data_IF_591559755441
#
_entry.id   IF_591559755441
#
_cell.length_a   1.000
_cell.length_b   1.000
_cell.length_c   1.000
_cell.angle_alpha   90.00
_cell.angle_beta   90.00
_cell.angle_gamma   90.00
#
_symmetry.space_group_name_H-M   'P 1'
#
loop_
_entity.id
_entity.type
_entity.pdbx_description
1 polymer ?
#
# COMPACT_ATOMS: atom_id res chain seq x y z
N UNK A 1 -79.74 8.71 11.39
CA UNK A 1 -80.44 7.18 11.47
C UNK A 1 -79.82 6.03 12.23
N UNK A 2 -79.59 6.34 13.28
CA UNK A 2 -79.94 5.26 14.23
C UNK A 2 -80.09 3.83 14.12
N UNK A 3 -79.62 2.88 14.23
CA UNK A 3 -79.63 1.60 15.76
C UNK A 3 -78.43 1.17 15.66
N UNK A 4 -78.13 1.11 16.58
CA UNK A 4 -78.69 0.48 18.14
C UNK A 4 -78.17 -1.10 17.94
N UNK A 5 -76.92 -0.93 19.54
CA UNK A 5 -76.80 -2.34 20.66
C UNK A 5 -77.15 -3.43 20.27
N UNK A 6 -75.98 -4.51 20.25
CA UNK A 6 -76.74 -5.07 21.80
C UNK A 6 -75.29 -6.18 22.47
N UNK A 7 -74.98 -6.30 23.53
CA UNK A 7 -74.39 -6.98 24.39
C UNK A 7 -74.82 -8.46 24.60
N UNK A 8 -74.27 -9.42 24.69
CA UNK A 8 -74.34 -11.00 25.58
C UNK A 8 -73.23 -11.30 26.01
N UNK A 9 -73.51 -11.10 27.91
CA UNK A 9 -72.68 -11.48 28.74
C UNK A 9 -73.76 -12.78 28.70
N UNK A 10 -72.93 -13.81 29.11
CA UNK A 10 -72.99 -15.07 29.89
C UNK A 10 -72.29 -16.25 30.10
N UNK A 11 -71.86 -16.95 31.23
CA UNK A 11 -70.94 -16.67 32.16
C UNK A 11 -70.25 -18.19 32.61
N UNK A 12 -69.16 -18.17 33.82
CA UNK A 12 -68.19 -18.72 34.07
C UNK A 12 -68.77 -20.51 34.54
N UNK A 13 -68.13 -21.44 33.91
CA UNK A 13 -67.66 -22.56 34.61
C UNK A 13 -66.07 -23.07 34.87
N UNK A 14 -65.71 -22.87 35.87
CA UNK A 14 -64.28 -23.21 36.20
C UNK A 14 -63.77 -24.82 35.74
N UNK A 15 -62.35 -24.62 35.60
CA UNK A 15 -61.86 -25.92 35.94
C UNK A 15 -60.29 -25.60 35.78
N UNK A 16 -59.99 -25.99 37.15
CA UNK A 16 -58.81 -25.73 38.08
C UNK A 16 -57.80 -27.44 37.03
N UNK A 17 -56.65 -26.47 36.19
CA UNK A 17 -56.12 -27.66 35.47
C UNK A 17 -54.36 -26.82 36.45
N UNK A 18 -54.19 -28.01 37.06
CA UNK A 18 -52.73 -28.11 37.51
C UNK A 18 -51.73 -28.00 36.41
N UNK A 19 -51.19 -26.43 36.62
CA UNK A 19 -49.98 -26.75 35.34
C UNK A 19 -48.58 -26.88 36.11
N UNK A 20 -48.10 -28.14 35.83
CA UNK A 20 -46.53 -28.64 36.47
C UNK A 20 -45.83 -27.46 35.96
N UNK A 21 -45.10 -26.97 36.79
CA UNK A 21 -43.33 -26.11 36.30
C UNK A 21 -42.49 -27.01 35.64
N UNK A 22 -42.61 -26.85 34.33
CA UNK A 22 -41.45 -27.76 33.79
C UNK A 22 -40.02 -26.23 33.40
N UNK A 23 -39.40 -26.45 34.67
CA UNK A 23 -38.15 -25.62 34.37
C UNK A 23 -37.21 -26.15 33.20
N UNK A 24 -37.24 -25.82 32.22
CA UNK A 24 -36.13 -25.83 31.16
C UNK A 24 -35.39 -24.87 31.44
N UNK A 25 -34.05 -25.75 31.72
CA UNK A 25 -32.48 -25.82 31.83
C UNK A 25 -31.89 -25.05 30.57
N UNK A 26 -32.09 -23.86 30.24
CA UNK A 26 -31.22 -23.43 28.76
C UNK A 26 -30.11 -23.80 29.53
N UNK A 27 -29.32 -24.45 28.89
CA UNK A 27 -27.92 -24.72 28.92
C UNK A 27 -27.69 -24.01 27.69
N UNK A 28 -26.60 -22.66 27.98
CA UNK A 28 -26.06 -21.63 27.32
C UNK A 28 -24.85 -22.27 26.58
N UNK A 29 -24.72 -23.13 25.53
CA UNK A 29 -23.53 -23.45 25.32
C UNK A 29 -22.44 -22.40 24.51
N UNK A 30 -21.89 -21.88 25.50
CA UNK A 30 -21.46 -20.42 24.94
C UNK A 30 -19.68 -20.99 23.98
N UNK A 31 -19.94 -20.45 22.92
CA UNK A 31 -19.61 -20.64 22.20
C UNK A 31 -18.20 -19.74 22.21
N UNK A 32 -17.31 -20.76 22.48
CA UNK A 32 -15.89 -20.10 22.71
C UNK A 32 -15.20 -19.60 21.59
N UNK A 33 -15.68 -18.03 21.68
CA UNK A 33 -14.65 -17.07 20.05
C UNK A 33 -13.89 -17.93 19.71
N UNK A 34 -13.10 -18.17 18.81
CA UNK A 34 -11.76 -18.92 17.75
C UNK A 34 -10.81 -18.58 18.90
N UNK A 35 -10.01 -19.21 19.46
CA UNK A 35 -8.86 -18.57 19.56
C UNK A 35 -8.17 -17.95 18.79
N UNK A 36 -8.03 -16.53 18.80
CA UNK A 36 -7.01 -16.01 17.89
C UNK A 36 -5.38 -17.03 17.97
N UNK A 37 -4.82 -17.33 17.12
CA UNK A 37 -3.91 -17.96 17.12
C UNK A 37 -3.13 -16.64 16.96
N UNK A 38 -2.36 -16.61 18.31
CA UNK A 38 -1.05 -15.75 18.01
C UNK A 38 -0.11 -15.96 16.54
N UNK A 39 -0.27 -14.91 15.77
CA UNK A 39 0.71 -15.08 14.65
C UNK A 39 1.94 -15.22 15.29
N UNK A 40 2.90 -16.35 14.58
CA UNK A 40 3.68 -16.37 15.23
C UNK A 40 4.92 -14.93 14.77
N UNK A 41 5.60 -14.24 15.84
CA UNK A 41 5.93 -13.00 15.64
C UNK A 41 7.42 -13.12 14.76
N UNK A 42 7.29 -13.06 14.00
CA UNK A 42 8.53 -13.36 12.78
C UNK A 42 7.90 -13.59 11.52
N UNK A 43 8.97 -13.54 10.56
CA UNK A 43 8.82 -14.00 9.44
C UNK A 43 9.98 -15.18 9.39
N UNK A 44 8.90 -16.41 8.68
CA UNK A 44 9.98 -17.49 8.54
C UNK A 44 10.75 -17.15 7.94
N UNK A 45 12.21 -18.25 7.44
CA UNK A 45 13.40 -18.24 7.10
C UNK A 45 13.35 -19.75 6.28
N UNK A 46 13.78 -19.82 5.43
CA UNK A 46 14.19 -21.09 4.47
C UNK A 46 15.82 -21.13 4.11
N UNK A 47 16.03 -22.23 3.36
CA UNK A 47 17.80 -22.09 2.98
C UNK A 47 17.01 -22.16 1.30
N UNK A 48 17.83 -20.93 0.56
CA UNK A 48 18.20 -20.53 -0.82
C UNK A 48 17.80 -21.76 -1.66
N UNK A 49 18.14 -22.90 -1.53
CA UNK A 49 18.26 -24.66 -2.12
C UNK A 49 16.29 -24.72 -2.32
N UNK A 50 16.25 -24.64 -1.22
CA UNK A 50 14.50 -25.01 -0.68
C UNK A 50 13.62 -24.29 -1.67
N UNK A 51 14.02 -22.59 -1.68
CA UNK A 51 13.07 -22.02 -2.06
C UNK A 51 13.59 -21.57 -3.71
N UNK A 52 14.63 -23.15 -4.04
CA UNK A 52 14.62 -22.78 -5.84
C UNK A 52 15.63 -21.87 -6.06
N UNK A 53 16.31 -21.79 -5.23
CA UNK A 53 17.72 -20.91 -5.47
C UNK A 53 19.33 -21.12 -5.43
N UNK A 54 20.22 -20.87 -5.80
CA UNK A 54 21.06 -20.99 -5.80
C UNK A 54 21.86 -20.34 -4.69
N UNK A 55 22.29 -20.81 -3.71
CA UNK A 55 23.11 -20.43 -2.21
C UNK A 55 24.74 -19.66 -2.74
N UNK A 56 25.21 -20.76 -3.87
CA UNK A 56 26.60 -20.36 -4.45
C UNK A 56 26.55 -18.90 -5.31
N UNK A 57 25.32 -18.81 -6.33
CA UNK A 57 25.27 -17.29 -6.85
C UNK A 57 25.02 -16.44 -6.04
N UNK A 58 23.89 -16.62 -5.35
CA UNK A 58 23.70 -15.59 -4.23
C UNK A 58 24.53 -15.15 -3.15
N UNK A 59 25.88 -16.04 -3.05
CA UNK A 59 27.22 -15.79 -2.37
C UNK A 59 28.26 -14.22 -2.90
N UNK A 60 27.65 -14.84 -4.48
CA UNK A 60 28.24 -13.99 -5.41
C UNK A 60 27.57 -12.59 -6.04
N UNK A 61 25.84 -12.40 -5.56
CA UNK A 61 25.40 -11.41 -5.42
C UNK A 61 25.69 -10.62 -3.69
N UNK A 62 25.36 -11.03 -3.29
CA UNK A 62 25.86 -10.93 -1.66
C UNK A 62 27.22 -10.30 -1.94
N UNK A 63 28.15 -10.42 -2.42
CA UNK A 63 29.49 -10.12 -2.12
C UNK A 63 29.33 -8.47 -3.35
N UNK A 64 28.60 -8.42 -4.23
CA UNK A 64 28.24 -7.19 -5.28
C UNK A 64 27.75 -6.78 -4.07
N UNK A 65 26.53 -6.56 -3.44
CA UNK A 65 25.61 -5.68 -2.59
C UNK A 65 26.53 -5.37 -1.42
N UNK A 66 27.34 -5.61 -0.82
CA UNK A 66 28.40 -4.96 0.26
C UNK A 66 29.23 -4.06 -0.42
N UNK A 67 30.07 -4.16 -2.01
CA UNK A 67 30.80 -3.25 -2.73
C UNK A 67 30.26 -2.74 -3.57
N UNK A 68 28.65 -2.72 -3.51
CA UNK A 68 27.71 -1.55 -3.31
C UNK A 68 27.00 -0.26 -2.89
N UNK A 69 27.75 -0.82 -1.39
CA UNK A 69 27.19 -0.52 -0.32
C UNK A 69 25.68 -0.50 0.09
N UNK A 70 25.14 -1.82 -0.22
CA UNK A 70 23.70 -2.20 0.20
C UNK A 70 23.46 -1.95 1.31
N UNK A 71 22.47 -1.28 1.89
CA UNK A 71 22.14 -1.00 3.78
C UNK A 71 21.24 -2.73 3.94
N UNK A 72 20.45 -2.56 3.55
CA UNK A 72 19.99 -4.20 3.70
C UNK A 72 19.46 -4.28 2.56
N UNK A 73 19.80 -5.87 1.84
CA UNK A 73 18.39 -6.73 1.00
C UNK A 73 17.51 -7.59 1.66
N UNK A 74 16.51 -8.19 1.46
CA UNK A 74 15.48 -9.02 1.68
C UNK A 74 14.71 -9.57 0.81
N UNK A 75 14.80 -10.73 0.57
CA UNK A 75 14.36 -11.65 -0.58
C UNK A 75 13.45 -12.82 0.14
N UNK A 76 11.96 -12.77 0.00
CA UNK A 76 10.85 -13.67 0.74
C UNK A 76 10.54 -14.72 -1.12
N UNK A 77 9.99 -15.70 -0.67
CA UNK A 77 9.49 -17.03 -1.89
C UNK A 77 8.78 -17.20 -1.12
N UNK A 78 7.52 -17.33 -1.45
CA UNK A 78 5.89 -17.75 -0.74
C UNK A 78 6.14 -17.63 0.74
N UNK A 79 6.01 -16.46 0.73
CA UNK A 79 6.04 -15.62 2.19
C UNK A 79 7.22 -16.11 3.13
N UNK A 80 8.39 -16.78 2.57
CA UNK A 80 9.75 -17.19 3.59
C UNK A 80 11.07 -16.39 3.46
N UNK A 81 11.44 -16.05 4.20
CA UNK A 81 13.09 -15.35 3.35
C UNK A 81 13.80 -16.53 2.88
N UNK A 82 14.39 -16.21 2.36
CA UNK A 82 15.59 -17.11 1.76
C UNK A 82 16.87 -15.82 1.31
N UNK A 83 17.02 -14.42 1.54
CA UNK A 83 17.81 -13.86 1.49
C UNK A 83 17.24 -12.51 2.36
N UNK A 84 18.23 -12.71 3.28
CA UNK A 84 18.53 -11.30 4.43
C UNK A 84 19.81 -11.06 4.38
N UNK A 85 20.22 -10.05 4.04
CA UNK A 85 21.41 -9.16 3.94
C UNK A 85 21.69 -7.48 4.49
N UNK A 86 22.76 -7.63 5.21
CA UNK A 86 23.18 -6.38 5.89
C UNK A 86 21.83 -5.67 7.32
N UNK A 87 21.20 -4.46 7.50
CA UNK A 87 20.88 -4.41 8.78
C UNK A 87 19.41 -4.22 8.26
N UNK A 88 18.69 -5.32 8.13
CA UNK A 88 17.24 -5.88 8.04
C UNK A 88 16.27 -5.12 8.91
N UNK A 89 16.90 -4.68 10.41
CA UNK A 89 15.90 -4.12 11.27
C UNK A 89 16.14 -2.35 11.19
N UNK A 90 17.59 -2.38 11.00
CA UNK A 90 17.09 -0.42 10.65
C UNK A 90 16.18 0.36 10.20
N UNK A 91 15.75 1.02 10.60
CA UNK A 91 14.72 1.97 9.87
C UNK A 91 15.44 2.90 8.75
N UNK A 92 15.25 2.89 7.49
CA UNK A 92 15.14 3.89 6.61
C UNK A 92 14.66 4.65 6.23
N UNK A 93 14.63 6.04 5.63
CA UNK A 93 13.68 6.59 4.72
C UNK A 93 13.51 6.10 3.66
N UNK A 94 11.72 6.10 4.09
CA UNK A 94 11.06 5.21 2.84
C UNK A 94 10.99 6.17 1.67
N UNK A 95 11.30 7.30 1.44
CA UNK A 95 11.40 8.14 0.36
C UNK A 95 9.87 8.01 -0.19
N UNK A 96 10.03 7.81 -1.96
CA UNK A 96 8.29 7.77 -2.44
C UNK A 96 7.79 6.68 -1.95
N UNK A 97 8.39 5.79 -1.55
CA UNK A 97 7.36 4.00 -1.27
C UNK A 97 6.29 4.41 -0.30
N UNK A 98 6.58 5.72 0.31
CA UNK A 98 5.47 6.11 1.06
C UNK A 98 4.23 5.99 0.69
N UNK A 99 4.23 5.74 -0.58
CA UNK A 99 2.88 6.51 -2.00
C UNK A 99 2.14 5.35 -1.87
N UNK A 100 2.56 3.92 -2.09
CA UNK A 100 2.13 2.13 -1.90
C UNK A 100 1.42 2.18 0.10
N UNK A 101 1.96 2.69 0.73
CA UNK A 101 1.48 2.58 1.94
C UNK A 101 -0.17 3.53 1.97
N UNK A 102 0.01 4.44 1.51
CA UNK A 102 -1.19 5.65 1.51
C UNK A 102 -2.10 5.30 0.41
N UNK A 103 -2.17 4.09 -0.81
CA UNK A 103 -2.92 3.28 -1.78
C UNK A 103 -3.62 2.71 -0.82
N UNK A 104 -2.68 1.95 0.45
CA UNK A 104 -3.48 0.90 0.63
C UNK A 104 -4.55 0.91 1.42
N UNK A 105 -4.15 1.98 2.87
CA UNK A 105 -4.85 3.13 3.13
C UNK A 105 -6.21 3.50 2.28
N UNK A 106 -6.19 4.13 1.16
CA UNK A 106 -7.53 4.21 0.70
C UNK A 106 -8.21 3.00 0.22
N UNK A 107 -7.84 2.32 0.06
CA UNK A 107 -8.60 1.01 -0.09
C UNK A 107 -9.27 0.96 1.09
N UNK A 108 -8.84 0.59 2.03
CA UNK A 108 -9.09 0.35 3.15
C UNK A 108 -10.59 0.95 3.31
N UNK A 109 -10.07 2.54 3.65
CA UNK A 109 -11.29 3.49 4.02
C UNK A 109 -12.59 4.12 2.63
N UNK A 110 -11.86 2.83 1.31
CA UNK A 110 -13.07 2.91 0.27
C UNK A 110 -13.77 1.99 0.38
N UNK A 111 -13.40 0.62 0.72
CA UNK A 111 -14.19 -0.36 1.51
C UNK A 111 -15.61 -0.04 2.26
N UNK A 112 -15.10 0.56 3.32
CA UNK A 112 -15.99 1.18 4.29
C UNK A 112 -16.97 2.67 3.54
N UNK A 113 -17.26 3.02 2.95
CA UNK A 113 -17.56 3.97 2.01
C UNK A 113 -17.47 5.21 3.08
N UNK A 114 -16.11 5.35 3.32
CA UNK A 114 -15.26 6.78 4.04
C UNK A 114 -14.67 7.56 2.64
N UNK A 115 -14.37 7.22 1.77
CA UNK A 115 -13.72 7.82 0.66
C UNK A 115 -14.24 7.84 -0.64
N UNK A 116 -14.71 8.56 -1.23
CA UNK A 116 -15.27 8.92 -2.48
C UNK A 116 -14.18 8.67 -3.76
N UNK A 117 -14.15 8.09 -4.85
CA UNK A 117 -12.91 8.11 -5.74
C UNK A 117 -13.62 8.71 -7.04
N UNK A 118 -14.37 9.15 -7.00
CA UNK A 118 -15.24 10.29 -7.97
C UNK A 118 -15.33 11.72 -7.21
N UNK A 119 -14.94 12.06 -6.19
CA UNK A 119 -14.98 12.98 -5.79
C UNK A 119 -13.48 14.12 -6.28
N UNK A 120 -14.46 15.55 -6.68
CA UNK A 120 -13.52 16.22 -7.32
C UNK A 120 -12.59 17.24 -6.08
N UNK A 121 -11.49 17.91 -6.87
CA UNK A 121 -11.31 18.92 -5.67
C UNK A 121 -11.97 19.82 -5.39
N UNK A 122 -12.88 20.25 -6.26
CA UNK A 122 -13.84 21.36 -5.94
C UNK A 122 -14.31 20.87 -4.75
N UNK A 123 -15.71 19.80 -4.90
CA UNK A 123 -16.23 18.91 -3.70
C UNK A 123 -15.41 19.24 -2.51
N UNK A 124 -14.08 18.79 -2.44
CA UNK A 124 -13.50 18.48 -1.64
C UNK A 124 -12.80 19.66 -0.63
N UNK A 125 -13.19 20.80 -1.45
CA UNK A 125 -12.79 21.96 -0.70
C UNK A 125 -10.96 22.23 -0.89
N UNK A 126 -10.31 21.38 -2.20
CA UNK A 126 -9.04 21.41 -1.78
C UNK A 126 -8.68 22.75 -2.94
N UNK A 127 -7.38 23.42 -2.37
CA UNK A 127 -6.79 24.63 -3.02
C UNK A 127 -5.72 24.35 -2.59
N UNK A 128 -4.51 25.30 -2.87
CA UNK A 128 -3.14 25.25 -2.70
C UNK A 128 -3.08 27.03 -2.50
N UNK A 129 -1.56 27.06 -2.19
CA UNK A 129 -1.05 29.46 -2.42
C UNK A 129 -1.29 29.54 -3.42
N UNK A 130 -1.69 30.54 -3.04
CA UNK A 130 -1.34 31.60 -4.63
C UNK A 130 -0.41 31.43 -5.54
N UNK A 131 -0.57 30.93 -7.29
CA UNK A 131 -1.62 31.11 -7.76
C UNK A 131 -2.83 30.00 -7.39
N UNK A 132 -3.77 29.77 -6.81
CA UNK A 132 -4.68 29.33 -6.46
C UNK A 132 -5.15 28.37 -7.78
N UNK A 133 -5.86 27.35 -7.46
CA UNK A 133 -5.91 25.82 -8.33
C UNK A 133 -7.28 26.53 -9.68
N UNK A 134 -6.73 26.24 -11.04
CA UNK A 134 -7.71 27.15 -11.80
C UNK A 134 -9.44 26.12 -11.43
N UNK A 135 -10.72 26.55 -12.09
CA UNK A 135 -11.55 25.71 -12.15
C UNK A 135 -11.49 24.65 -12.79
N UNK A 136 -11.21 24.20 -14.16
CA UNK A 136 -10.02 23.20 -14.58
C UNK A 136 -9.32 22.10 -13.95
N UNK A 137 -8.60 22.87 -13.17
CA UNK A 137 -7.89 21.93 -12.05
C UNK A 137 -8.76 21.31 -11.21
N UNK A 138 -9.22 22.07 -10.43
CA UNK A 138 -10.10 21.31 -9.35
C UNK A 138 -11.33 20.73 -10.00
N UNK A 139 -11.48 20.33 -11.09
CA UNK A 139 -12.19 19.21 -11.77
C UNK A 139 -11.69 17.70 -11.90
N UNK A 140 -10.47 17.96 -11.35
CA UNK A 140 -9.86 16.60 -10.88
C UNK A 140 -10.37 15.97 -9.84
N UNK A 141 -10.08 14.59 -10.09
CA UNK A 141 -10.96 13.54 -9.28
C UNK A 141 -10.05 13.09 -8.20
N UNK A 142 -10.30 12.49 -7.03
CA UNK A 142 -9.43 11.45 -6.16
C UNK A 142 -8.61 10.35 -7.12
N UNK A 143 -9.41 9.50 -8.52
CA UNK A 143 -8.62 8.59 -9.03
C UNK A 143 -7.57 9.35 -9.51
N UNK A 144 -7.91 10.91 -11.00
CA UNK A 144 -7.02 11.05 -11.31
C UNK A 144 -5.68 11.46 -10.39
N UNK A 145 -5.86 11.95 -9.26
CA UNK A 145 -4.24 11.50 -8.35
C UNK A 145 -3.62 10.61 -8.23
N UNK A 146 -5.01 9.45 -7.85
CA UNK A 146 -3.89 8.30 -7.24
C UNK A 146 -3.47 7.98 -8.62
N UNK A 147 -3.73 8.23 -10.04
CA UNK A 147 -3.32 8.01 -10.67
C UNK A 147 -2.30 8.56 -11.54
N UNK A 148 -1.64 9.50 -10.90
CA UNK A 148 -0.93 10.98 -11.14
C UNK A 148 -1.31 11.45 -12.31
N UNK A 149 -2.78 11.62 -12.95
CA UNK A 149 -3.04 12.51 -13.89
C UNK A 149 -3.74 13.38 -13.31
N UNK A 150 -4.00 14.39 -12.78
CA UNK A 150 -4.62 15.48 -11.80
C UNK A 150 -4.86 16.66 -13.02
N UNK A 151 -3.71 16.88 -13.70
CA UNK A 151 -3.82 18.27 -14.53
C UNK A 151 -3.16 19.25 -13.93
N UNK A 152 -2.94 19.07 -12.48
CA UNK A 152 -2.72 20.11 -11.61
C UNK A 152 -0.90 19.95 -11.43
N UNK A 153 -0.90 21.22 -12.13
CA UNK A 153 0.85 21.00 -12.14
C UNK A 153 1.52 22.16 -11.21
N UNK A 154 0.98 22.57 -10.35
CA UNK A 154 1.18 23.21 -9.35
C UNK A 154 2.86 23.02 -8.62
N UNK A 155 3.34 23.80 -8.08
CA UNK A 155 4.93 23.24 -6.59
C UNK A 155 3.92 22.44 -5.85
N UNK A 156 5.33 21.58 -5.14
CA UNK A 156 4.86 20.59 -4.48
C UNK A 156 6.01 20.43 -3.19
N UNK A 157 5.59 20.10 -2.04
CA UNK A 157 6.96 19.97 -0.92
C UNK A 157 7.59 18.83 -1.45
N UNK A 158 8.52 18.59 -1.10
CA UNK A 158 9.53 17.55 -1.52
C UNK A 158 10.10 17.02 -2.64
N UNK A 159 9.55 18.44 -3.67
CA UNK A 159 10.46 17.64 -5.18
C UNK A 159 11.52 17.84 -5.26
N UNK A 160 12.31 17.04 -6.13
CA UNK A 160 13.68 17.11 -6.35
C UNK A 160 13.63 17.91 -7.86
N UNK A 161 15.13 18.62 -7.80
CA UNK A 161 15.35 19.48 -9.08
C UNK A 161 14.69 18.84 -10.79
N UNK A 162 14.82 17.16 -10.64
CA UNK A 162 14.74 16.75 -12.05
C UNK A 162 13.00 16.87 -12.35
N UNK A 163 12.13 16.64 -10.80
CA UNK A 163 11.02 16.82 -10.97
C UNK A 163 10.60 18.22 -11.41
N UNK A 164 11.16 18.83 -10.72
CA UNK A 164 10.41 20.43 -11.30
C UNK A 164 10.75 20.96 -12.33
N UNK A 165 12.08 20.61 -13.07
CA UNK A 165 12.38 20.93 -14.45
C UNK A 165 11.19 19.79 -15.52
N UNK A 166 11.03 18.90 -14.93
CA UNK A 166 10.25 17.76 -15.90
C UNK A 166 8.40 18.11 -15.66
N UNK A 167 8.51 19.07 -14.68
CA UNK A 167 6.86 19.20 -14.25
C UNK A 167 6.18 20.10 -16.15
N UNK A 168 5.31 19.72 -16.34
CA UNK A 168 4.88 20.15 -17.89
C UNK A 168 4.26 21.78 -17.12
N UNK A 169 3.91 22.37 -18.26
CA UNK A 169 3.51 24.03 -18.18
C UNK A 169 1.85 23.85 -17.64
N UNK A 170 1.70 24.56 -16.26
CA UNK A 170 0.15 24.66 -15.67
C UNK A 170 -1.04 25.35 -16.86
N UNK A 171 -2.11 23.86 -17.19
CA UNK A 171 -2.92 24.13 -18.25
C UNK A 171 -2.87 23.30 -19.37
N UNK A 172 -1.46 22.69 -19.51
CA UNK A 172 -1.11 22.27 -21.10
C UNK A 172 -2.06 21.28 -21.11
N UNK A 173 -2.71 19.97 -19.98
CA UNK A 173 -3.53 18.81 -20.03
C UNK A 173 -4.56 18.76 -19.21
N UNK A 174 -5.70 18.33 -19.28
CA UNK A 174 -6.85 18.57 -18.60
C UNK A 174 -6.59 17.39 -17.56
N UNK A 175 -7.30 17.24 -16.87
CA UNK A 175 -7.58 16.04 -15.87
C UNK A 175 -7.70 14.37 -16.68
N UNK A 176 -7.00 13.81 -16.20
CA UNK A 176 -7.43 12.41 -16.59
C UNK A 176 -6.59 12.37 -18.08
N UNK A 177 -6.09 13.34 -18.39
CA UNK A 177 -5.72 12.95 -19.94
C UNK A 177 -3.79 12.50 -20.00
N UNK A 178 -3.29 13.12 -18.76
CA UNK A 178 -1.81 12.61 -19.29
C UNK A 178 -0.83 12.74 -17.54
N UNK A 179 -0.27 11.31 -17.52
CA UNK A 179 0.55 11.06 -16.77
C UNK A 179 1.73 11.75 -16.48
N UNK A 180 1.78 12.46 -15.34
CA UNK A 180 3.51 13.19 -14.84
C UNK A 180 3.50 12.55 -13.52
N UNK A 181 4.76 12.03 -13.08
CA UNK A 181 4.65 11.17 -11.88
C UNK A 181 5.18 12.69 -11.13
N UNK A 182 3.66 13.24 -10.19
CA UNK A 182 3.50 14.36 -9.55
C UNK A 182 3.70 14.74 -7.91
N UNK A 183 4.49 14.97 -7.67
CA UNK A 183 4.48 14.95 -5.84
C UNK A 183 3.20 15.64 -5.45
N UNK A 184 2.54 16.93 -6.12
CA UNK A 184 1.80 17.51 -5.42
C UNK A 184 0.39 16.75 -5.39
N UNK A 185 0.45 15.82 -6.70
CA UNK A 185 -1.39 14.75 -6.18
C UNK A 185 -0.31 13.80 -5.14
N UNK A 186 0.13 13.57 -5.42
CA UNK A 186 0.62 12.31 -3.96
C UNK A 186 0.45 12.94 -2.48
N UNK A 187 0.75 14.46 -2.52
CA UNK A 187 0.58 15.01 -1.17
C UNK A 187 -0.58 15.80 -0.74
N UNK A 188 -1.39 16.20 -2.06
CA UNK A 188 -2.57 16.28 -1.79
C UNK A 188 -3.52 15.12 -1.31
N UNK A 189 -3.62 13.96 -1.93
CA UNK A 189 -3.80 12.60 -1.35
C UNK A 189 -3.55 12.48 -0.49
N UNK A 190 -2.56 12.78 0.84
CA UNK A 190 -2.35 12.89 2.18
C UNK A 190 -3.38 14.00 2.58
N UNK A 191 -3.47 15.11 2.87
CA UNK A 191 -4.46 15.99 2.66
C UNK A 191 -5.89 15.75 3.10
N UNK A 192 -6.34 14.99 1.70
CA UNK A 192 -7.89 14.98 1.06
C UNK A 192 -8.11 13.18 2.08
N UNK A 193 -7.07 12.50 2.17
CA UNK A 193 -7.02 11.09 3.37
C UNK A 193 -8.18 11.59 4.53
N UNK A 194 -6.78 12.77 4.92
CA UNK A 194 -7.62 13.12 6.66
C UNK A 194 -8.71 13.75 6.43
N UNK A 195 -8.79 14.41 5.72
CA UNK A 195 -10.06 15.46 5.11
C UNK A 195 -11.34 14.34 5.22
N UNK A 196 -11.60 13.43 4.36
CA UNK A 196 -12.19 12.28 3.83
C UNK A 196 -12.95 11.43 4.99
N UNK A 197 -11.44 11.26 6.10
CA UNK A 197 -11.70 10.03 6.78
C UNK A 197 -11.64 10.79 8.44
N UNK A 198 -11.24 11.94 8.89
CA UNK A 198 -10.78 12.38 10.00
C UNK A 198 -9.68 11.44 10.69
N UNK A 199 -9.24 10.36 10.13
CA UNK A 199 -8.29 10.16 10.51
C UNK A 199 -6.63 10.54 10.20
N UNK A 200 -5.80 10.45 11.11
CA UNK A 200 -4.06 10.93 10.51
C UNK A 200 -3.73 9.50 9.87
N UNK A 201 -2.94 10.07 8.89
CA UNK A 201 -2.09 9.08 7.89
C UNK A 201 -1.42 7.75 9.19
N UNK A 202 -0.49 8.07 9.70
CA UNK A 202 0.40 7.07 10.43
C UNK A 202 -0.26 6.69 11.22
N UNK A 203 -1.23 7.61 12.05
CA UNK A 203 -2.00 6.31 13.55
C UNK A 203 -2.91 5.30 12.39
N UNK A 204 -3.73 5.94 11.47
CA UNK A 204 -4.23 4.75 10.51
C UNK A 204 -3.47 3.87 10.14
N UNK A 205 -2.29 3.58 9.45
CA UNK A 205 -1.49 2.77 9.14
C UNK A 205 -1.11 1.87 10.04
N UNK A 206 -0.17 2.57 11.40
CA UNK A 206 -0.46 2.43 12.34
C UNK A 206 -1.38 1.00 13.04
N UNK A 207 -2.60 1.54 13.33
CA UNK A 207 -3.54 0.74 13.37
C UNK A 207 -4.30 -0.23 12.44
N UNK A 208 -4.13 0.02 11.27
CA UNK A 208 -5.13 -0.67 10.33
C UNK A 208 -4.28 -1.68 9.56
N UNK A 209 -3.23 -1.42 8.93
CA UNK A 209 -2.14 -2.25 8.41
C UNK A 209 -0.96 -3.03 9.43
N UNK A 210 0.06 -1.88 10.51
CA UNK A 210 1.18 -2.05 10.92
C UNK A 210 0.94 -3.12 12.11
N UNK A 211 0.25 -2.96 13.07
CA UNK A 211 -0.31 -3.82 14.26
C UNK A 211 -1.08 -5.06 13.54
N UNK A 212 -1.65 -5.19 12.56
CA UNK A 212 -2.56 -6.28 12.11
C UNK A 212 -1.16 -7.56 11.43
N UNK A 213 -0.56 -6.66 10.74
CA UNK A 213 0.67 -7.56 10.25
C UNK A 213 1.85 -7.80 10.78
N UNK A 214 1.80 -7.38 12.18
CA UNK A 214 2.89 -7.47 13.14
C UNK A 214 4.42 -7.16 12.33
N UNK A 215 4.19 -5.96 12.25
CA UNK A 215 5.14 -4.84 11.82
C UNK A 215 6.57 -5.01 13.50
N UNK A 216 7.41 -5.33 13.63
CA UNK A 216 8.50 -5.40 14.43
C UNK A 216 9.05 -4.33 15.07
N UNK A 217 9.37 -3.40 14.27
CA UNK A 217 9.94 -2.25 14.51
C UNK A 217 9.19 -0.77 14.00
N UNK A 218 8.54 -0.79 13.35
CA UNK A 218 7.43 0.12 12.95
C UNK A 218 7.23 0.87 14.03
N UNK A 219 7.32 2.14 14.40
CA UNK A 219 6.81 3.20 15.26
C UNK A 219 6.30 4.52 15.00
N UNK A 220 5.47 5.41 15.75
CA UNK A 220 4.35 6.09 14.91
C UNK A 220 5.92 7.55 15.03
N UNK A 221 7.00 7.48 15.95
CA UNK A 221 8.10 8.30 16.25
C UNK A 221 9.20 8.57 14.77
N UNK A 222 8.67 7.48 14.04
CA UNK A 222 9.98 7.10 12.97
C UNK A 222 8.84 8.24 11.92
N UNK A 223 7.77 8.73 11.93
CA UNK A 223 6.56 9.43 11.03
C UNK A 223 6.80 10.64 11.49
N UNK A 224 6.63 11.75 10.76
CA UNK A 224 6.63 13.21 10.11
C UNK A 224 5.88 13.98 9.07
N UNK A 225 4.95 14.69 9.01
CA UNK A 225 5.00 15.60 8.33
C UNK A 225 6.06 16.49 7.92
N UNK A 226 6.33 16.95 6.53
CA UNK A 226 7.32 17.79 6.09
C UNK A 226 6.72 19.29 5.31
N UNK A 227 6.73 19.90 5.44
CA UNK A 227 6.68 21.24 5.34
C UNK A 227 7.42 22.32 4.20
N UNK A 228 6.96 22.77 2.78
CA UNK A 228 7.55 23.29 2.47
C UNK A 228 6.33 25.00 1.83
N UNK A 229 6.04 25.80 3.18
CA UNK A 229 4.65 26.16 3.13
C UNK A 229 5.17 27.50 2.03
N UNK A 230 5.70 27.91 1.46
CA UNK A 230 5.96 29.06 0.24
C UNK A 230 6.13 28.21 -1.14
N UNK A 231 5.97 26.53 -1.23
CA UNK A 231 5.63 25.93 -2.47
C UNK A 231 3.78 25.19 -2.40
N UNK A 232 3.46 25.10 -1.55
CA UNK A 232 2.09 23.96 -1.31
C UNK A 232 1.92 24.40 0.64
N UNK A 233 0.49 24.07 0.53
CA UNK A 233 -0.25 23.92 1.62
C UNK A 233 -0.38 21.87 1.95
N UNK A 234 0.25 21.60 1.01
CA UNK A 234 -0.09 20.07 1.18
C UNK A 234 1.31 19.02 1.45
N UNK A 235 1.76 19.52 2.72
CA UNK A 235 2.61 18.53 3.12
C UNK A 235 3.23 16.63 3.13
N UNK A 236 4.62 16.52 2.94
CA UNK A 236 5.23 14.98 2.72
C UNK A 236 4.58 14.31 3.78
N UNK A 237 4.05 13.48 3.57
CA UNK A 237 4.00 12.48 4.87
C UNK A 237 5.11 10.93 4.74
N UNK A 238 6.34 11.43 6.07
CA UNK A 238 7.39 11.17 5.36
C UNK A 238 7.26 9.50 6.52
N UNK A 239 7.63 8.60 6.30
CA UNK A 239 7.84 7.63 6.69
C UNK A 239 9.13 6.71 6.56
N UNK A 240 9.78 6.32 8.01
CA UNK A 240 10.83 5.52 8.19
C UNK A 240 10.25 3.86 8.41
N UNK A 241 11.32 2.53 7.92
CA UNK A 241 10.57 1.63 8.00
C UNK A 241 11.94 0.80 7.56
N UNK A 242 11.94 -0.68 8.51
CA UNK A 242 12.68 -1.76 8.05
C UNK A 242 13.18 -2.33 7.23
N UNK A 243 13.62 -3.12 6.54
CA UNK A 243 13.54 -4.03 5.18
C UNK A 243 12.56 -4.84 5.86
N UNK A 244 12.61 -6.05 6.45
CA UNK A 244 11.71 -7.19 7.59
C UNK A 244 10.08 -6.61 7.58
N UNK A 245 9.89 -5.53 7.83
CA UNK A 245 8.25 -4.64 8.08
C UNK A 245 7.94 -4.14 6.86
N UNK A 246 8.93 -3.70 5.73
CA UNK A 246 8.29 -3.35 4.35
C UNK A 246 8.04 -4.79 3.52
N UNK A 247 8.92 -6.06 4.16
CA UNK A 247 8.99 -7.06 3.08
C UNK A 247 7.00 -7.75 3.47
N UNK A 248 7.00 -7.16 4.95
CA UNK A 248 5.38 -8.04 5.52
C UNK A 248 4.21 -7.01 4.68
N UNK A 249 4.45 -5.99 4.17
CA UNK A 249 3.97 -5.03 3.25
C UNK A 249 4.08 -5.69 2.18
N UNK A 250 4.94 -6.10 1.62
CA UNK A 250 5.01 -6.60 -0.13
C UNK A 250 4.50 -7.57 -0.03
N UNK A 251 4.18 -9.01 1.31
CA UNK A 251 3.95 -10.15 1.64
C UNK A 251 2.40 -9.68 1.57
N UNK A 252 1.82 -9.03 2.09
CA UNK A 252 0.62 -8.74 2.15
C UNK A 252 -0.16 -8.41 0.57
N UNK A 253 0.32 -7.65 -0.60
CA UNK A 253 -0.17 -7.27 -1.36
C UNK A 253 0.22 -8.54 -2.45
N UNK A 254 0.99 -9.87 -2.10
CA UNK A 254 1.38 -10.60 -3.14
C UNK A 254 0.28 -11.49 -2.46
N UNK A 255 -0.27 -11.78 -1.06
CA UNK A 255 -1.70 -12.75 -0.91
C UNK A 255 -2.83 -11.53 -0.91
N UNK A 256 -2.85 -10.60 -2.21
CA UNK A 256 -4.13 -9.99 -2.19
C UNK A 256 -4.67 -9.50 -1.19
N UNK A 257 -3.88 -8.78 -0.54
CA UNK A 257 -4.40 -8.02 1.07
C UNK A 257 -4.69 -9.11 2.41
N UNK A 258 -4.49 -10.13 2.11
CA UNK A 258 -4.93 -11.12 3.13
C UNK A 258 -3.19 -11.15 4.04
N UNK A 259 -4.18 -11.63 5.46
CA UNK A 259 -2.64 -11.60 6.18
C UNK A 259 -3.27 -12.62 6.96
N UNK A 260 -3.03 -14.26 7.18
CA UNK A 260 -3.32 -14.90 8.14
C UNK A 260 -5.04 -15.31 8.51
N UNK A 261 -5.91 -15.01 7.03
CA UNK A 261 -7.06 -15.41 7.06
C UNK A 261 -7.56 -14.31 7.21
N UNK A 262 -7.27 -12.75 7.51
CA UNK A 262 -8.11 -11.66 8.03
C UNK A 262 -7.71 -10.93 6.47
N UNK A 263 -8.86 -10.21 5.81
CA UNK A 263 -8.50 -9.22 5.05
C UNK A 263 -7.87 -7.82 5.45
N UNK A 264 -7.52 -7.50 5.34
CA UNK A 264 -6.54 -6.23 5.99
C UNK A 264 -6.62 -5.56 4.39
N UNK A 265 -6.29 -5.52 3.67
CA UNK A 265 -6.73 -4.20 2.59
C UNK A 265 -7.02 -5.31 1.26
N UNK A 266 -8.50 -4.85 0.93
CA UNK A 266 -9.83 -5.37 -0.11
C UNK A 266 -9.10 -6.29 -0.73
N UNK A 267 -9.30 -7.36 -1.65
CA UNK A 267 -8.31 -7.73 -2.79
C UNK A 267 -8.87 -6.96 -3.93
N UNK A 268 -10.29 -6.63 -4.08
CA UNK A 268 -10.78 -5.85 -5.16
C UNK A 268 -9.57 -4.50 -5.02
N UNK A 269 -9.59 -3.88 -3.81
CA UNK A 269 -8.74 -2.49 -3.88
C UNK A 269 -7.00 -3.04 -5.04
N UNK A 270 -6.43 -4.30 -4.19
CA UNK A 270 -5.20 -4.74 -4.55
C UNK A 270 -4.94 -4.61 -5.96
N UNK A 271 -6.33 -5.95 -6.62
CA UNK A 271 -6.18 -5.56 -7.80
C UNK A 271 -6.45 -4.13 -9.24
N UNK A 272 -7.46 -3.38 -8.11
CA UNK A 272 -7.55 -1.31 -8.55
C UNK A 272 -6.18 -0.99 -8.80
N UNK A 273 -5.82 -1.09 -7.46
CA UNK A 273 -4.22 -0.17 -7.23
C UNK A 273 -2.78 -0.69 -8.00
N UNK A 274 -3.39 -2.30 -8.63
CA UNK A 274 -1.91 -2.73 -9.15
C UNK A 274 -2.39 -2.98 -10.78
N UNK A 275 -3.25 -2.12 -11.00
CA UNK A 275 -3.61 -2.22 -12.55
C UNK A 275 -3.41 -1.18 -13.23
N UNK A 276 -2.63 -1.13 -14.54
CA UNK A 276 -1.52 -0.06 -15.30
C UNK A 276 -2.91 0.43 -15.89
N UNK A 277 -2.96 2.18 -15.88
CA UNK A 277 -4.38 2.80 -16.03
C UNK A 277 -3.29 3.83 -17.04
N UNK A 278 -2.00 3.94 -17.26
CA UNK A 278 -1.38 5.04 -17.21
C UNK A 278 -0.22 4.21 -18.35
N UNK A 279 0.71 4.68 -18.70
CA UNK A 279 2.32 4.53 -19.15
C UNK A 279 2.74 5.19 -18.87
N UNK A 280 3.86 4.38 -18.29
CA UNK A 280 5.22 5.35 -18.12
C UNK A 280 6.41 5.42 -18.96
N UNK A 281 6.39 4.49 -19.23
CA UNK A 281 7.72 3.94 -20.58
C UNK A 281 6.86 2.47 -21.39
N UNK A 282 6.80 3.07 -22.90
CA UNK A 282 6.45 1.95 -23.57
C UNK A 282 7.48 1.06 -23.70
N UNK A 283 8.84 1.60 -24.22
CA UNK A 283 10.20 0.90 -24.29
C UNK A 283 10.16 -0.06 -23.01
N UNK A 284 10.28 0.11 -21.92
CA UNK A 284 10.42 -0.78 -21.04
C UNK A 284 9.12 -1.45 -20.44
N UNK A 285 7.98 -1.31 -21.24
CA UNK A 285 6.15 -1.88 -20.76
C UNK A 285 6.23 -1.50 -19.54
N UNK A 286 6.74 -0.68 -18.69
CA UNK A 286 5.99 -0.03 -17.74
C UNK A 286 4.78 1.00 -17.43
N UNK A 287 3.90 0.51 -16.90
CA UNK A 287 2.59 1.24 -16.97
C UNK A 287 2.55 1.96 -15.33
N UNK A 288 1.47 2.27 -15.01
CA UNK A 288 1.14 3.17 -13.43
C UNK A 288 -0.28 2.89 -12.96
N UNK A 289 -0.44 2.41 -11.72
CA UNK A 289 -2.08 2.01 -11.44
C UNK A 289 -2.40 3.04 -10.34
N UNK A 290 -2.60 3.04 -9.03
CA UNK A 290 -2.60 3.78 -7.72
C UNK A 290 -1.62 4.23 -6.86
N UNK A 291 -0.58 4.64 -7.17
CA UNK A 291 0.56 4.78 -6.65
C UNK A 291 1.68 3.66 -6.74
N UNK A 292 1.51 2.80 -7.08
CA UNK A 292 2.04 1.57 -8.07
C UNK A 292 2.62 1.90 -9.76
N UNK A 293 3.97 1.33 -9.66
CA UNK A 293 4.62 0.79 -11.16
C UNK A 293 4.32 0.00 -11.12
N UNK A 294 3.76 -1.22 -12.51
CA UNK A 294 3.30 -1.61 -13.05
C UNK A 294 3.75 -2.17 -14.04
N UNK A 295 4.65 -3.68 -13.87
CA UNK A 295 5.39 -4.22 -15.43
C UNK A 295 4.11 -5.29 -16.16
N UNK A 296 4.94 -5.25 -17.15
CA UNK A 296 3.88 -5.92 -18.18
C UNK A 296 4.84 -7.14 -17.82
N UNK A 297 4.21 -8.18 -18.32
CA UNK A 297 5.21 -9.52 -18.92
C UNK A 297 5.58 -9.87 -19.89
N UNK A 298 6.56 -10.03 -20.32
CA UNK A 298 7.21 -10.18 -21.28
C UNK A 298 7.62 -8.95 -21.80
N UNK A 299 7.37 -7.96 -20.85
CA UNK A 299 8.40 -6.46 -21.79
C UNK A 299 9.96 -6.35 -21.15
N UNK A 300 10.41 -5.55 -21.68
CA UNK A 300 12.17 -5.70 -21.72
C UNK A 300 12.62 -5.23 -19.98
N UNK A 301 11.73 -4.45 -19.26
CA UNK A 301 12.19 -4.44 -18.04
C UNK A 301 11.47 -5.50 -17.37
N UNK A 302 10.56 -6.33 -17.75
CA UNK A 302 10.47 -7.41 -16.93
C UNK A 302 11.18 -8.95 -17.03
N UNK A 303 12.13 -8.95 -18.64
CA UNK A 303 13.08 -9.86 -18.94
C UNK A 303 14.07 -9.59 -18.30
N UNK A 304 14.05 -8.26 -17.87
CA UNK A 304 15.68 -7.51 -17.27
C UNK A 304 15.41 -8.21 -15.78
N UNK A 305 14.84 -8.05 -14.65
CA UNK A 305 14.38 -8.40 -13.53
C UNK A 305 13.43 -8.57 -12.79
N UNK A 306 12.39 -9.21 -13.81
CA UNK A 306 11.15 -10.12 -13.17
C UNK A 306 11.41 -11.03 -13.53
N UNK A 307 12.26 -11.80 -14.58
CA UNK A 307 12.46 -13.44 -15.24
C UNK A 307 11.24 -13.55 -16.48
N UNK A 308 10.85 -12.25 -16.74
CA UNK A 308 9.94 -12.44 -17.98
C UNK A 308 7.92 -12.07 -17.29
N UNK A 309 8.10 -12.18 -16.00
CA UNK A 309 7.07 -12.16 -15.14
C UNK A 309 6.53 -10.70 -15.04
N UNK A 310 5.00 -10.56 -14.92
CA UNK A 310 4.62 -9.45 -14.73
C UNK A 310 4.68 -9.34 -13.16
N UNK A 311 4.24 -7.89 -12.51
CA UNK A 311 4.93 -7.61 -11.38
C UNK A 311 4.55 -6.16 -11.01
N UNK A 312 4.22 -5.30 -9.78
CA UNK A 312 4.61 -4.19 -9.20
C UNK A 312 5.80 -3.91 -8.33
N UNK A 313 5.94 -2.52 -8.39
CA UNK A 313 7.09 -2.31 -7.55
C UNK A 313 6.98 -0.50 -7.31
N UNK A 314 7.72 -0.07 -6.10
CA UNK A 314 7.95 1.29 -6.12
C UNK A 314 9.02 1.95 -5.69
N UNK A 315 10.15 2.79 -6.01
CA UNK A 315 11.48 2.77 -5.58
C UNK A 315 11.38 4.03 -5.00
N UNK A 316 12.13 4.68 -4.43
CA UNK A 316 12.48 5.71 -3.28
C UNK A 316 13.52 6.52 -3.76
N UNK A 317 14.19 7.63 -3.31
CA UNK A 317 15.41 8.37 -3.77
C UNK A 317 16.23 7.67 -3.30
N UNK A 318 17.62 7.34 -3.78
CA UNK A 318 18.72 6.23 -3.69
C UNK A 318 18.25 4.64 -4.00
N UNK A 319 16.88 4.58 -4.68
CA UNK A 319 16.94 3.78 -5.56
C UNK A 319 16.78 2.19 -4.33
N UNK A 320 16.21 3.08 -3.22
CA UNK A 320 15.03 1.88 -2.62
C UNK A 320 14.18 1.36 -3.04
N UNK A 321 14.03 -0.19 -2.87
CA UNK A 321 13.03 -0.59 -3.23
C UNK A 321 12.33 -1.46 -2.74
N UNK A 322 10.90 -1.01 -2.85
CA UNK A 322 9.63 -2.55 -3.15
C UNK A 322 9.15 -3.07 -4.28
N UNK A 323 9.44 -4.26 -4.33
CA UNK A 323 8.74 -5.07 -5.28
C UNK A 323 7.63 -6.45 -4.96
N UNK A 324 6.91 -6.63 -5.90
CA UNK A 324 6.10 -7.69 -5.56
C UNK A 324 6.31 -8.63 -7.02
N UNK A 325 6.33 -9.84 -7.57
CA UNK A 325 6.18 -10.23 -8.65
C UNK A 325 5.01 -11.95 -8.18
N UNK A 326 3.90 -11.55 -8.40
CA UNK A 326 3.04 -12.36 -7.91
C UNK A 326 3.29 -13.84 -8.69
N UNK A 327 3.28 -14.20 -9.99
CA UNK A 327 3.72 -15.75 -10.23
C UNK A 327 4.87 -16.40 -10.09
N UNK A 328 5.90 -15.64 -9.32
CA UNK A 328 7.32 -16.41 -8.62
C UNK A 328 6.58 -15.83 -7.14
N UNK A 329 5.93 -16.00 -6.99
CA UNK A 329 5.33 -16.09 -5.25
C UNK A 329 6.68 -14.81 -5.13
N UNK A 330 6.91 -13.86 -5.12
CA UNK A 330 8.27 -12.92 -4.62
C UNK A 330 7.98 -11.84 -4.10
N UNK A 331 8.77 -11.58 -3.37
CA UNK A 331 8.30 -9.87 -2.64
C UNK A 331 10.65 -9.73 -2.74
N UNK A 332 10.75 -8.97 -3.18
CA UNK A 332 12.46 -8.20 -3.26
C UNK A 332 12.28 -6.95 -2.42
N UNK A 333 13.40 -6.47 -1.82
CA UNK A 333 13.41 -5.29 -1.01
C UNK A 333 14.45 -5.65 -0.67
N UNK A 334 15.23 -3.96 -1.34
CA UNK A 334 16.18 -3.34 -1.26
C UNK A 334 16.56 -1.99 -0.36
N UNK A 335 17.88 -1.42 0.40
CA UNK A 335 17.75 -0.61 1.15
C UNK A 335 18.46 -0.25 0.96
N UNK A 336 18.70 1.70 0.78
CA UNK A 336 20.11 2.14 1.11
C UNK A 336 20.33 3.09 1.68
N UNK A 337 21.03 3.53 2.53
CA UNK A 337 21.48 4.89 3.54
C UNK A 337 21.49 5.58 3.00
N UNK A 338 20.41 6.86 3.47
CA UNK A 338 20.10 7.90 2.73
C UNK A 338 19.80 9.04 3.25
N UNK A 339 20.99 8.62 4.76
CA UNK A 339 20.76 9.74 6.29
C UNK A 339 21.94 10.85 6.66
N UNK A 340 22.80 10.62 5.32
CA UNK A 340 23.89 11.51 5.19
C UNK A 340 23.72 11.80 3.50
N UNK A 341 25.03 12.27 3.26
CA UNK A 341 25.67 12.36 1.61
C UNK A 341 25.75 10.95 1.32
N UNK A 342 25.15 11.01 0.41
CA UNK A 342 25.22 9.61 -0.90
C UNK A 342 25.10 9.89 -1.84
N UNK A 343 25.37 8.46 -2.46
CA UNK A 343 25.75 8.60 -4.18
C UNK A 343 24.79 7.49 -4.71
N UNK A 344 23.88 8.13 -5.25
CA UNK A 344 22.82 7.09 -6.29
C UNK A 344 23.23 5.54 -6.93
N UNK A 345 23.15 4.54 -6.36
CA UNK A 345 23.47 3.67 -6.98
C UNK A 345 23.26 3.24 -8.16
N UNK A 346 22.19 3.67 -8.93
CA UNK A 346 21.81 3.69 -10.11
C UNK A 346 21.80 2.35 -10.80
N UNK A 347 22.17 1.99 -11.95
CA UNK A 347 22.36 0.70 -12.62
C UNK A 347 22.64 -0.39 -11.88
N UNK A 348 23.92 0.11 -11.10
CA UNK A 348 24.28 -1.35 -9.82
C UNK A 348 23.17 -1.60 -9.12
N UNK A 349 22.15 -1.04 -8.50
CA UNK A 349 20.74 -1.73 -8.25
C UNK A 349 20.36 -2.77 -8.96
N UNK A 350 20.03 -2.57 -10.13
CA UNK A 350 19.78 -2.98 -11.64
C UNK A 350 20.29 -4.29 -11.63
N UNK A 351 21.75 -4.13 -11.72
CA UNK A 351 22.55 -5.89 -11.98
C UNK A 351 22.28 -6.28 -10.09
N UNK A 352 22.56 -5.79 -9.10
CA UNK A 352 22.09 -7.03 -8.07
C UNK A 352 20.59 -7.50 -8.46
N UNK A 353 19.69 -6.94 -8.37
CA UNK A 353 18.26 -7.74 -8.82
C UNK A 353 18.26 -8.79 -9.79
N UNK A 354 19.26 -8.54 -10.85
CA UNK A 354 19.14 -9.24 -12.33
C UNK A 354 20.41 -10.66 -11.61
N UNK A 355 21.58 -10.27 -10.61
CA UNK A 355 22.13 -11.33 -10.27
C UNK A 355 21.37 -12.53 -9.17
N UNK A 356 20.26 -11.93 -8.23
CA UNK A 356 19.76 -12.70 -7.38
C UNK A 356 18.71 -13.18 -8.18
N UNK A 357 18.07 -12.61 -9.53
CA UNK A 357 16.96 -13.55 -10.33
C UNK A 357 17.57 -14.59 -10.65
N UNK A 358 18.48 -14.19 -10.84
CA UNK A 358 19.48 -15.15 -12.27
C UNK A 358 20.15 -16.44 -11.52
N UNK A 359 20.22 -16.36 -9.76
CA UNK A 359 19.98 -17.46 -8.89
C UNK A 359 19.51 -18.44 -9.08
N UNK A 360 18.03 -18.66 -9.66
CA UNK A 360 17.15 -19.01 -9.60
C UNK A 360 17.32 -20.87 -10.42
N UNK A 361 16.99 -21.65 -9.91
CA UNK A 361 17.75 -23.04 -10.00
C UNK A 361 16.74 -22.77 -11.18
N UNK A 362 17.41 -23.85 -12.67
CA UNK A 362 16.24 -24.63 -13.43
C UNK A 362 15.44 -25.27 -13.00
N UNK A 363 14.23 -25.60 -13.28
CA UNK A 363 13.41 -26.40 -12.80
C UNK A 363 13.75 -27.40 -13.74
#
# INVERSE_FOLDING_TARGET
MMLSKQKRVYPFKGAVVLVGSLCFAILSIGAKAPDVQKTPAGLEYVAPEDAGWSSQKLNEAKAFAEKINSAAVMVLWDGKVFVSWGDVAKKYKLHSIRKPLLSALYGIYWSRGKINLDATLEELGIDDIPPSLTKEEKMATVTDLLKSCSGVYHEAAGETTGMAEGRPQRGSHPHGAYWYYNNWDFNALGTIFEKMTGAKIFEAFKKEIADPIGMEDFSLDDCQYYYEKEKSEHPVYLFRMSARDLARFGLLYMRKGNWNGRQIVPEEWVEKSTKAYSVVSDKMGVGYGYMWNIVQPGSAFSNMIFSGKGGFYHTGLGIHVLSVIPDLRSVYIYRYDTDGEFKDPGEATIQLVSMIMNARLAK
#
